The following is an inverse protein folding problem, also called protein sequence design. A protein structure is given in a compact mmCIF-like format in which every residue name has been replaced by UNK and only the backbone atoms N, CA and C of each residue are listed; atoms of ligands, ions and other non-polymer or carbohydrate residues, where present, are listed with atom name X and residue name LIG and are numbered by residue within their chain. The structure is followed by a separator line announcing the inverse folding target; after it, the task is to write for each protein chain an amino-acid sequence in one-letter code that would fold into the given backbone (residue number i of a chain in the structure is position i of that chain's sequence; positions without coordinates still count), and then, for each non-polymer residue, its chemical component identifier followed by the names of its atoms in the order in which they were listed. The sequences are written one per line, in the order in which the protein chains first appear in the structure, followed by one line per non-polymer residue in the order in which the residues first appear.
data_IF_059084431996
#
_entry.id   IF_059084431996
#
_cell.length_a   1.000
_cell.length_b   1.000
_cell.length_c   1.000
_cell.angle_alpha   90.00
_cell.angle_beta   90.00
_cell.angle_gamma   90.00
#
_symmetry.space_group_name_H-M   'P 1'
#
loop_
_entity.id
_entity.type
_entity.pdbx_description
1 polymer ?
#
# COMPACT_ATOMS: atom_id res chain seq x y z
N UNK A 1 -12.72 21.87 6.31
CA UNK A 1 -11.79 20.66 6.26
C UNK A 1 -11.84 19.53 6.39
N UNK A 2 -11.16 18.69 5.99
CA UNK A 2 -11.05 17.45 5.22
C UNK A 2 -10.73 16.77 6.75
N UNK A 3 -11.47 16.00 7.15
CA UNK A 3 -11.78 15.00 8.40
C UNK A 3 -11.22 13.98 8.53
N UNK A 4 -9.85 13.87 9.43
CA UNK A 4 -9.23 12.70 10.00
C UNK A 4 -9.88 11.86 10.71
N UNK A 5 -9.42 10.77 10.38
CA UNK A 5 -9.74 9.68 11.43
C UNK A 5 -8.83 9.05 12.12
N UNK A 6 -8.51 8.50 13.45
CA UNK A 6 -7.36 7.29 13.84
C UNK A 6 -7.77 5.91 13.44
N UNK A 7 -6.33 5.05 13.26
CA UNK A 7 -6.64 3.86 13.24
C UNK A 7 -8.22 2.93 13.32
N UNK A 8 -7.98 3.49 15.36
CA UNK A 8 -9.18 2.50 15.84
C UNK A 8 -10.59 3.01 15.47
N UNK A 9 -10.73 4.44 14.85
CA UNK A 9 -12.06 5.11 14.44
C UNK A 9 -12.21 4.46 13.27
N UNK A 10 -11.37 3.97 12.12
CA UNK A 10 -11.53 3.60 11.01
C UNK A 10 -11.46 1.92 10.87
N UNK A 11 -11.08 1.29 12.23
CA UNK A 11 -11.49 -0.37 12.04
C UNK A 11 -13.12 -0.69 12.47
N UNK A 12 -13.75 0.29 13.36
CA UNK A 12 -14.89 0.59 13.86
C UNK A 12 -15.53 0.79 12.69
N UNK A 13 -15.18 1.79 12.05
CA UNK A 13 -16.17 2.41 10.64
C UNK A 13 -16.10 1.01 9.70
N UNK A 14 -15.07 0.29 9.29
CA UNK A 14 -14.58 -1.03 8.47
C UNK A 14 -15.47 -2.02 8.93
N UNK A 15 -15.36 -2.39 10.26
CA UNK A 15 -16.41 -3.76 10.86
C UNK A 15 -17.75 -3.07 11.03
N UNK A 16 -18.71 -1.85 10.57
CA UNK A 16 -19.38 -1.61 10.91
C UNK A 16 -20.43 -1.50 9.27
N UNK A 17 -19.17 -1.25 8.15
CA UNK A 17 -19.60 -1.61 7.01
C UNK A 17 -20.01 -2.85 6.78
N UNK A 18 -18.83 -3.62 6.86
CA UNK A 18 -19.21 -5.33 6.55
C UNK A 18 -20.42 -6.04 7.23
N UNK A 19 -20.43 -5.61 8.69
CA UNK A 19 -21.87 -6.05 9.08
C UNK A 19 -22.86 -5.50 8.96
N UNK A 20 -23.34 -4.16 8.79
CA UNK A 20 -24.91 -3.53 8.16
C UNK A 20 -24.84 -3.41 7.11
N UNK A 21 -23.80 -3.77 6.01
CA UNK A 21 -23.79 -3.41 4.10
C UNK A 21 -23.96 -4.86 3.78
N UNK A 22 -23.80 -5.08 2.56
CA UNK A 22 -23.46 -6.46 1.55
C UNK A 22 -22.43 -5.65 1.16
N UNK A 23 -21.39 -4.96 1.75
CA UNK A 23 -20.23 -4.83 0.78
C UNK A 23 -18.95 -5.42 1.76
N UNK A 24 -18.22 -6.57 0.91
CA UNK A 24 -17.52 -7.46 1.52
C UNK A 24 -16.18 -6.64 1.28
N UNK A 25 -15.13 -7.47 2.06
CA UNK A 25 -13.58 -6.75 2.79
C UNK A 25 -12.99 -7.23 0.75
N UNK A 26 -13.21 -8.28 0.33
CA UNK A 26 -12.52 -8.43 -0.96
C UNK A 26 -13.18 -6.79 -1.73
N UNK A 27 -14.84 -6.50 -1.80
CA UNK A 27 -14.94 -5.43 -2.96
C UNK A 27 -13.85 -3.88 -2.32
N UNK A 28 -14.20 -3.76 -1.32
CA UNK A 28 -13.42 -2.74 -0.52
C UNK A 28 -11.57 -2.85 -0.95
N UNK A 29 -11.07 -4.00 -1.02
CA UNK A 29 -9.89 -4.30 -1.71
C UNK A 29 -9.78 -4.08 -3.15
N UNK A 30 -10.62 -4.46 -3.71
CA UNK A 30 -10.59 -3.98 -5.18
C UNK A 30 -10.74 -2.72 -5.38
N UNK A 31 -11.68 -1.96 -4.97
CA UNK A 31 -11.59 -0.86 -4.78
C UNK A 31 -10.60 0.08 -4.93
N UNK A 32 -9.84 -0.17 -3.39
CA UNK A 32 -8.06 0.37 -3.07
C UNK A 32 -7.82 0.06 -3.82
N UNK A 33 -7.33 -0.52 -4.07
CA UNK A 33 -6.52 -1.23 -5.28
C UNK A 33 -6.52 -0.54 -6.80
N UNK A 34 -7.66 -0.29 -6.66
CA UNK A 34 -8.30 0.09 -8.48
C UNK A 34 -7.44 1.55 -8.55
N UNK A 35 -7.70 2.55 -6.76
CA UNK A 35 -7.00 3.90 -6.86
C UNK A 35 -5.26 4.08 -6.72
N UNK A 36 -4.74 2.81 -6.44
CA UNK A 36 -3.47 2.81 -5.61
C UNK A 36 -2.65 2.49 -7.37
N UNK A 37 -3.53 1.23 -8.12
CA UNK A 37 -2.97 1.33 -9.72
C UNK A 37 -3.35 2.05 -10.66
N UNK A 38 -3.97 3.67 -10.52
CA UNK A 38 -4.21 4.38 -11.08
C UNK A 38 -2.83 5.49 -10.36
N UNK A 39 -2.66 5.87 -9.20
CA UNK A 39 -1.59 6.68 -8.91
C UNK A 39 -0.39 5.77 -9.58
N UNK A 40 -0.38 5.19 -9.01
CA UNK A 40 1.71 4.19 -9.93
C UNK A 40 1.62 4.09 -11.22
N UNK A 41 0.08 3.97 -12.47
CA UNK A 41 0.45 4.58 -13.68
C UNK A 41 0.45 5.66 -13.97
N UNK A 42 0.33 7.35 -12.88
CA UNK A 42 0.85 8.38 -13.25
C UNK A 42 2.18 8.37 -12.69
N UNK A 43 2.47 8.03 -12.13
CA UNK A 43 3.95 8.03 -11.35
C UNK A 43 5.14 7.42 -12.67
N UNK A 44 4.68 6.26 -12.88
CA UNK A 44 5.01 5.66 -13.70
C UNK A 44 5.10 6.23 -15.01
N UNK A 45 4.73 7.11 -15.67
CA UNK A 45 4.43 8.00 -17.28
C UNK A 45 5.89 8.59 -17.41
N UNK A 46 6.26 8.35 -18.51
CA UNK A 46 7.45 8.59 -19.04
C UNK A 46 8.45 7.82 -18.77
N UNK A 47 8.66 6.96 -17.71
CA UNK A 47 9.61 6.26 -17.29
C UNK A 47 9.98 4.60 -17.46
N UNK A 48 11.35 4.36 -18.35
CA UNK A 48 11.47 3.20 -18.11
C UNK A 48 11.72 1.75 -17.38
N UNK A 49 11.56 1.03 -17.03
CA UNK A 49 11.66 -0.12 -15.95
C UNK A 49 10.27 -0.30 -15.40
N UNK A 50 10.73 -1.07 -14.60
CA UNK A 50 9.88 -2.16 -13.40
C UNK A 50 8.47 -1.69 -12.46
N UNK A 51 7.98 -2.04 -12.14
CA UNK A 51 7.32 -1.40 -10.69
C UNK A 51 7.92 -2.55 -9.36
N UNK A 52 8.02 -2.30 -9.11
CA UNK A 52 8.38 -2.87 -7.60
C UNK A 52 7.38 -2.62 -6.29
N UNK A 53 6.71 -4.03 -6.17
CA UNK A 53 5.71 -3.37 -5.03
C UNK A 53 6.47 -4.39 -3.50
N UNK A 54 6.51 -3.76 -2.45
CA UNK A 54 6.64 -4.42 -1.25
C UNK A 54 5.32 -4.91 -0.17
N UNK A 55 5.51 -6.00 -0.22
CA UNK A 55 3.74 -5.87 0.52
C UNK A 55 4.16 -6.74 1.77
N UNK A 56 3.22 -6.45 2.70
CA UNK A 56 3.00 -7.14 4.22
C UNK A 56 2.21 -8.04 3.98
N UNK A 57 2.65 -8.74 5.14
CA UNK A 57 1.34 -10.25 5.09
C UNK A 57 -0.08 -9.56 5.59
N UNK A 58 -0.82 -8.29 5.70
CA UNK A 58 -1.68 -7.93 6.25
C UNK A 58 -2.90 -7.69 4.59
N UNK A 59 -3.79 -6.96 5.10
CA UNK A 59 -4.53 -6.14 3.96
C UNK A 59 -4.01 -5.36 3.23
N UNK A 60 -3.40 -4.31 3.86
CA UNK A 60 -2.42 -3.55 2.77
C UNK A 60 -1.62 -4.16 1.82
N UNK A 61 -0.97 -5.35 2.30
CA UNK A 61 -0.05 -5.94 1.06
C UNK A 61 -1.15 -7.01 -0.08
N UNK A 62 -2.57 -7.28 0.82
CA UNK A 62 -3.47 -7.95 -0.26
C UNK A 62 -3.81 -6.01 -1.46
N UNK A 63 -3.89 -4.98 -0.86
CA UNK A 63 -4.25 -4.01 -1.67
C UNK A 63 -3.03 -3.69 -3.12
N UNK A 64 -1.64 -3.95 -2.07
CA UNK A 64 -0.81 -3.70 -3.25
C UNK A 64 -0.32 -5.22 -4.36
N UNK A 65 -0.72 -6.13 -3.86
CA UNK A 65 -0.91 -7.16 -4.59
C UNK A 65 -1.63 -7.19 -5.89
N UNK A 66 -3.62 -6.68 -5.19
CA UNK A 66 -4.34 -6.37 -6.44
C UNK A 66 -3.96 -5.17 -6.95
N UNK A 67 -3.25 -4.20 -6.50
CA UNK A 67 -2.94 -3.05 -7.53
C UNK A 67 -2.13 -3.55 -8.85
N UNK A 68 -0.39 -4.44 -8.19
CA UNK A 68 -0.30 -4.69 -9.29
C UNK A 68 -0.58 -5.91 -10.34
N UNK A 69 -1.78 -6.66 -9.96
CA UNK A 69 -2.34 -7.37 -10.85
C UNK A 69 -3.21 -6.80 -11.48
N UNK A 70 -3.69 -5.38 -11.17
CA UNK A 70 -4.89 -4.32 -12.20
C UNK A 70 -3.79 -4.26 -13.12
N UNK A 71 -2.62 -3.52 -12.88
CA UNK A 71 -1.76 -2.97 -13.45
C UNK A 71 -1.28 -4.01 -14.63
N UNK A 72 -1.20 -4.79 -14.41
CA UNK A 72 -0.72 -6.25 -15.14
C UNK A 72 -1.65 -6.07 -16.51
N UNK A 73 -3.28 -6.31 -15.74
CA UNK A 73 -4.49 -6.65 -16.65
C UNK A 73 -4.60 -5.32 -17.54
N UNK A 74 -4.56 -4.29 -17.51
CA UNK A 74 -4.42 -3.07 -18.05
C UNK A 74 -3.27 -2.72 -19.08
N UNK A 75 -2.27 -3.62 -18.97
CA UNK A 75 -1.16 -3.14 -19.77
C UNK A 75 -0.32 -4.35 -20.32
N UNK A 76 -0.61 -5.09 -21.57
CA UNK A 76 0.34 -6.00 -21.86
C UNK A 76 1.70 -6.11 -21.69
N UNK A 77 2.35 -4.79 -21.71
CA UNK A 77 3.48 -4.39 -21.81
C UNK A 77 4.20 -4.17 -20.04
N UNK A 78 3.09 -4.18 -19.64
CA UNK A 78 3.72 -3.89 -17.73
C UNK A 78 4.46 -5.07 -17.35
N UNK A 79 5.54 -4.59 -16.69
CA UNK A 79 6.57 -5.64 -15.87
C UNK A 79 6.15 -5.33 -14.24
N UNK A 80 6.72 -5.92 -13.41
CA UNK A 80 6.58 -6.22 -12.38
C UNK A 80 7.51 -6.90 -11.11
N UNK A 81 7.57 -6.44 -9.81
CA UNK A 81 8.00 -7.58 -9.13
C UNK A 81 7.58 -7.29 -7.61
N UNK A 82 6.56 -8.46 -6.91
CA UNK A 82 5.98 -8.27 -5.74
C UNK A 82 7.26 -8.80 -4.88
N UNK A 83 7.11 -8.40 -3.66
CA UNK A 83 8.22 -8.73 -2.47
C UNK A 83 7.49 -8.92 -1.49
N UNK A 84 7.32 -9.96 -0.51
CA UNK A 84 6.27 -10.53 0.33
C UNK A 84 7.37 -10.52 1.33
N UNK A 85 6.99 -9.76 2.65
CA UNK A 85 7.44 -9.74 3.79
C UNK A 85 7.25 -11.30 4.35
N UNK A 86 8.11 -12.03 4.89
CA UNK A 86 8.03 -13.61 5.77
C UNK A 86 6.60 -13.36 6.44
N UNK A 87 6.31 -14.65 6.61
CA UNK A 87 4.58 -14.69 7.60
C UNK A 87 3.60 -15.41 6.19
N UNK A 88 2.46 -15.82 7.45
CA UNK A 88 1.27 -16.15 6.79
C UNK A 88 0.59 -14.57 6.37
N UNK A 89 0.26 -15.19 5.15
CA UNK A 89 -0.98 -13.61 4.68
C UNK A 89 -2.46 -13.97 5.12
N UNK A 90 -2.79 -12.76 5.28
CA UNK A 90 -3.91 -12.55 5.61
C UNK A 90 -5.01 -13.05 4.49
N UNK A 91 -6.23 -13.62 4.42
CA UNK A 91 -7.33 -14.76 3.57
C UNK A 91 -7.04 -13.76 2.44
N UNK A 92 -7.60 -12.48 2.89
CA UNK A 92 -7.46 -11.42 1.73
C UNK A 92 -6.80 -11.14 1.03
N UNK A 93 -5.23 -10.89 1.62
CA UNK A 93 -3.89 -11.28 0.71
C UNK A 93 -3.29 -11.95 -0.24
N UNK A 94 -3.71 -13.51 0.42
CA UNK A 94 -3.57 -14.37 0.35
C UNK A 94 -4.90 -15.14 -1.50
N UNK A 95 -5.97 -14.46 -1.30
CA UNK A 95 -6.60 -14.80 -2.73
C UNK A 95 -6.02 -13.89 -3.64
N UNK A 96 -5.27 -12.70 -3.46
CA UNK A 96 -4.50 -11.69 -4.46
C UNK A 96 -3.67 -12.32 -4.83
N UNK A 97 -2.94 -13.07 -3.88
CA UNK A 97 -1.66 -13.60 -4.43
C UNK A 97 -1.73 -14.27 -5.64
N UNK A 98 -2.60 -15.47 -4.99
CA UNK A 98 -3.08 -16.21 -5.88
C UNK A 98 -3.69 -15.78 -7.20
N UNK A 99 -4.60 -14.81 -7.22
CA UNK A 99 -4.94 -14.31 -8.69
C UNK A 99 -4.28 -13.41 -9.31
N UNK A 100 -3.27 -13.07 -8.72
CA UNK A 100 -2.09 -12.25 -9.75
C UNK A 100 -1.02 -13.35 -10.13
N UNK A 101 -0.59 -14.42 -9.48
CA UNK A 101 -0.44 -15.71 -10.01
C UNK A 101 -1.02 -16.50 -11.22
N UNK A 102 -1.59 -16.62 -11.09
CA UNK A 102 -2.67 -17.01 -12.46
C UNK A 102 -2.43 -16.71 -13.41
N UNK A 103 -3.07 -14.75 -13.14
CA UNK A 103 -2.96 -13.68 -14.13
C UNK A 103 -1.35 -13.92 -15.15
N UNK A 104 -0.24 -13.89 -14.19
CA UNK A 104 1.03 -13.60 -14.66
C UNK A 104 1.18 -14.14 -15.68
N UNK A 105 1.26 -15.45 -15.97
CA UNK A 105 1.79 -16.00 -17.37
C UNK A 105 2.81 -16.65 -17.12
N UNK A 106 3.38 -17.06 -18.38
CA UNK A 106 4.73 -17.99 -18.24
C UNK A 106 5.31 -17.46 -19.47
N UNK A 107 6.62 -16.93 -19.68
CA UNK A 107 6.84 -16.35 -18.11
C UNK A 107 6.32 -15.36 -17.49
N UNK A 108 6.46 -15.00 -15.79
CA UNK A 108 5.57 -14.28 -15.47
C UNK A 108 5.88 -12.98 -15.50
N UNK A 109 4.94 -12.04 -15.83
CA UNK A 109 5.25 -10.48 -16.19
C UNK A 109 5.22 -9.92 -14.76
N UNK A 110 4.63 -10.50 -13.70
CA UNK A 110 4.92 -10.15 -12.11
C UNK A 110 5.52 -11.44 -11.35
N UNK A 111 6.80 -11.16 -11.73
CA UNK A 111 7.21 -11.85 -10.70
C UNK A 111 7.05 -11.55 -9.06
N UNK A 112 7.36 -13.00 -8.32
CA UNK A 112 6.51 -13.07 -6.58
C UNK A 112 7.97 -13.36 -6.09
N UNK A 113 8.63 -13.09 -5.15
CA UNK A 113 9.21 -13.19 -4.47
C UNK A 113 9.05 -12.91 -2.86
N UNK A 114 9.95 -13.81 -2.02
CA UNK A 114 10.10 -13.59 -0.38
C UNK A 114 10.97 -12.82 -0.65
N UNK A 115 10.80 -12.19 0.82
CA UNK A 115 12.48 -11.11 1.24
C UNK A 115 13.06 -12.08 2.28
N UNK A 116 14.24 -12.72 2.30
CA UNK A 116 15.02 -13.99 2.54
C UNK A 116 16.31 -12.76 3.27
N UNK A 117 16.28 -11.73 3.82
CA UNK A 117 17.60 -10.81 4.46
C UNK A 117 17.39 -9.95 3.58
N UNK A 118 18.44 -9.69 2.61
CA UNK A 118 19.22 -8.63 1.97
C UNK A 118 17.58 -8.83 0.38
N UNK A 119 16.94 -7.49 0.16
CA UNK A 119 16.65 -7.09 -0.69
C UNK A 119 17.49 -6.36 -1.71
N UNK A 120 17.35 -7.85 -3.10
CA UNK A 120 18.24 -7.10 -4.09
C UNK A 120 17.28 -5.65 -5.00
N UNK A 121 17.45 -4.95 -4.89
CA UNK A 121 17.09 -3.53 -5.50
C UNK A 121 17.46 -3.77 -7.08
N UNK A 122 16.57 -4.19 -7.99
CA UNK A 122 16.60 -4.05 -9.59
C UNK A 122 17.16 -3.03 -9.87
N UNK A 123 18.09 -3.04 -11.03
CA UNK A 123 18.45 -1.63 -11.41
C UNK A 123 17.57 -0.71 -12.40
N UNK A 124 16.53 -1.17 -12.47
CA UNK A 124 15.56 -0.39 -13.72
C UNK A 124 14.29 -0.15 -12.78
N UNK A 125 14.04 0.43 -11.48
CA UNK A 125 12.74 0.68 -10.84
C UNK A 125 12.14 2.09 -11.80
N UNK A 126 11.00 2.06 -12.08
CA UNK A 126 10.36 3.10 -12.27
C UNK A 126 9.45 3.77 -11.56
N UNK A 127 8.29 2.63 -10.72
CA UNK A 127 7.96 3.10 -9.52
C UNK A 127 7.97 2.10 -8.59
N UNK A 128 8.16 2.93 -6.93
CA UNK A 128 8.26 1.89 -5.98
C UNK A 128 6.37 1.91 -5.35
N UNK A 129 6.13 0.75 -4.93
CA UNK A 129 4.50 0.24 -4.44
C UNK A 129 5.72 0.28 -2.84
N UNK A 130 5.26 1.32 -1.96
CA UNK A 130 5.05 0.85 -0.32
C UNK A 130 3.81 -0.10 0.04
N UNK A 131 3.28 -1.07 0.17
CA UNK A 131 2.29 -1.59 0.81
C UNK A 131 2.96 -2.52 2.02
N UNK A 132 3.43 -1.94 2.72
CA UNK A 132 3.92 -3.28 4.07
C UNK A 132 3.14 -3.14 5.04
N UNK A 133 3.02 -1.84 5.43
CA UNK A 133 2.30 -1.75 6.70
C UNK A 133 0.62 -0.54 6.24
N UNK A 134 -0.14 -0.64 7.10
CA UNK A 134 -1.15 0.51 7.05
C UNK A 134 -1.48 0.96 8.37
N UNK A 135 -3.03 1.14 8.71
CA UNK A 135 -2.98 1.61 9.77
C UNK A 135 -2.76 0.77 11.23
N UNK A 136 -1.89 -0.35 11.38
CA UNK A 136 -1.78 -1.57 12.23
C UNK A 136 -0.43 -1.29 13.13
N UNK A 137 0.15 -0.03 11.97
CA UNK A 137 1.40 0.31 12.19
C UNK A 137 1.92 0.97 14.18
N UNK A 138 2.28 0.85 15.46
CA UNK A 138 2.42 1.18 16.64
C UNK A 138 3.71 0.85 16.75
N UNK A 139 4.73 0.29 16.30
CA UNK A 139 5.80 0.24 16.78
C UNK A 139 7.16 0.15 15.79
N UNK A 140 8.21 0.55 15.87
CA UNK A 140 9.20 0.63 15.09
C UNK A 140 9.24 -1.01 14.36
N UNK A 141 10.31 -0.90 12.58
CA UNK A 141 9.63 -1.80 11.79
C UNK A 141 11.17 -2.58 12.57
N UNK A 142 10.98 -3.66 12.65
CA UNK A 142 12.32 -4.57 12.48
C UNK A 142 12.11 -5.73 11.68
N UNK A 143 13.86 -6.49 11.63
CA UNK A 143 14.12 -7.81 10.86
C UNK A 143 13.76 -7.50 9.34
N UNK A 144 13.17 -8.19 8.79
CA UNK A 144 12.75 -8.17 7.32
C UNK A 144 11.81 -6.98 6.70
N UNK A 145 11.05 -6.67 7.45
CA UNK A 145 10.29 -5.27 7.44
C UNK A 145 11.18 -4.38 7.63
N UNK A 146 12.08 -3.77 8.87
CA UNK A 146 13.05 -2.68 8.72
C UNK A 146 13.89 -3.08 7.11
N UNK A 147 14.21 -4.07 6.82
CA UNK A 147 15.12 -3.90 5.69
C UNK A 147 14.17 -3.31 4.60
N UNK A 148 13.00 -3.96 4.67
CA UNK A 148 12.05 -3.16 3.27
C UNK A 148 11.91 -1.82 3.12
N UNK A 149 11.92 -1.50 4.30
CA UNK A 149 11.71 0.13 4.51
C UNK A 149 12.51 0.78 4.01
N UNK A 150 13.89 0.58 4.63
CA UNK A 150 15.28 0.76 4.39
C UNK A 150 15.67 0.48 2.44
N UNK A 151 15.06 -0.54 1.92
CA UNK A 151 15.20 -0.74 0.72
C UNK A 151 14.00 0.69 -0.25
N UNK A 152 13.02 0.78 0.39
CA UNK A 152 12.08 1.93 0.06
C UNK A 152 12.78 3.53 -0.30
N UNK A 153 13.15 3.56 0.87
CA UNK A 153 14.10 4.67 1.44
C UNK A 153 15.37 5.14 0.20
N UNK A 154 15.99 4.10 0.36
CA UNK A 154 16.82 3.68 -0.86
C UNK A 154 16.56 4.53 -2.04
N UNK A 155 15.55 3.47 -2.82
CA UNK A 155 14.60 4.05 -3.39
C UNK A 155 14.40 5.64 -3.92
N UNK A 156 13.52 5.83 -3.00
CA UNK A 156 13.46 7.36 -3.03
C UNK A 156 14.35 8.24 -3.08
N UNK A 157 15.59 8.03 -2.12
CA UNK A 157 16.95 8.92 -1.99
C UNK A 157 17.17 8.62 -3.73
N UNK A 158 17.31 7.73 -4.68
CA UNK A 158 17.84 7.57 -5.96
C UNK A 158 16.54 7.96 -7.18
N UNK A 159 15.64 8.60 -6.62
CA UNK A 159 14.41 9.30 -7.24
C UNK A 159 13.58 8.58 -8.36
N UNK A 160 13.82 7.44 -7.14
CA UNK A 160 12.35 6.53 -8.01
C UNK A 160 11.00 7.04 -6.92
N UNK A 161 10.17 7.37 -7.90
CA UNK A 161 8.71 7.34 -7.35
C UNK A 161 8.49 6.92 -6.25
N UNK A 162 8.19 6.90 -5.33
CA UNK A 162 7.07 5.99 -4.37
C UNK A 162 5.65 6.53 -3.63
N UNK A 163 4.78 5.26 -4.28
CA UNK A 163 3.06 5.30 -4.01
C UNK A 163 3.35 4.50 -2.62
N UNK A 164 2.55 4.98 -1.48
CA UNK A 164 2.46 4.54 -0.09
C UNK A 164 0.90 4.45 -0.52
N UNK A 165 0.63 3.02 0.02
CA UNK A 165 -0.80 2.33 0.14
C UNK A 165 -0.95 2.50 1.48
N UNK A 166 -1.93 3.06 1.69
CA UNK A 166 -2.87 3.60 3.04
C UNK A 166 -1.96 4.51 3.93
N UNK A 167 -1.36 4.46 4.51
CA UNK A 167 -0.20 5.20 5.40
C UNK A 167 1.10 4.62 4.94
N UNK A 168 2.25 5.40 4.90
CA UNK A 168 3.65 5.76 4.48
C UNK A 168 4.43 4.28 5.95
N UNK A 169 4.64 3.30 5.53
CA UNK A 169 5.24 2.19 6.60
C UNK A 169 6.64 3.06 7.20
N UNK A 170 6.42 3.00 8.77
CA UNK A 170 7.44 3.31 9.56
C UNK A 170 6.07 4.84 10.32
N UNK A 171 5.18 5.11 9.75
CA UNK A 171 4.57 6.50 10.04
C UNK A 171 3.38 5.54 11.33
N UNK A 172 3.75 5.96 12.31
CA UNK A 172 2.04 5.92 13.18
C UNK A 172 0.49 7.19 12.98
N UNK A 173 0.32 6.08 12.46
CA UNK A 173 -1.23 6.41 11.74
C UNK A 173 -2.04 7.10 13.01
N UNK A 174 -2.05 7.78 14.04
CA UNK A 174 -2.81 8.22 14.84
C UNK A 174 -2.06 8.93 15.63
N UNK A 175 -0.69 9.41 15.62
CA UNK A 175 0.29 10.48 16.33
C UNK A 175 1.05 11.21 15.20
N UNK A 176 1.24 10.37 14.09
CA UNK A 176 1.93 11.16 13.05
C UNK A 176 3.09 11.46 13.43
N UNK A 177 4.00 10.19 14.42
CA UNK A 177 5.39 9.99 14.34
C UNK A 177 6.21 8.95 13.42
N UNK A 178 7.12 9.73 12.99
CA UNK A 178 7.63 8.65 12.15
C UNK A 178 9.04 7.78 13.33
N UNK A 179 8.94 6.38 12.52
CA UNK A 179 9.56 5.29 13.33
C UNK A 179 10.72 5.24 12.42
N UNK A 180 11.96 5.32 12.67
CA UNK A 180 12.87 4.98 11.93
C UNK A 180 13.58 3.30 11.76
N UNK A 181 13.27 2.93 10.24
CA UNK A 181 12.88 3.76 9.18
C UNK A 181 11.78 4.10 9.25
N UNK A 182 11.28 5.17 8.25
CA UNK A 182 9.89 5.55 7.96
C UNK A 182 10.00 5.75 5.88
N UNK A 183 9.31 5.19 5.28
CA UNK A 183 8.92 5.48 3.92
C UNK A 183 8.77 7.21 3.90
N UNK A 184 9.44 7.57 2.86
CA UNK A 184 9.23 9.07 2.19
C UNK A 184 8.65 8.51 0.75
N UNK A 185 6.69 8.89 0.89
CA UNK A 185 6.04 8.71 -0.28
C UNK A 185 6.21 9.81 -0.78
N UNK A 186 6.08 9.92 -2.22
CA UNK A 186 6.17 10.99 -3.45
C UNK A 186 4.24 10.86 -3.22
N UNK A 187 3.58 10.03 -3.01
CA UNK A 187 1.92 10.30 -3.56
C UNK A 187 1.88 8.75 -2.11
N UNK A 188 0.43 9.55 -1.04
CA UNK A 188 0.27 8.40 -0.11
C UNK A 188 -1.50 8.13 -0.78
N UNK A 189 -2.12 7.43 -1.19
CA UNK A 189 -3.08 6.84 -1.23
C UNK A 189 -4.38 5.99 -0.36
N UNK A 190 -4.94 7.25 0.71
CA UNK A 190 -5.73 6.72 1.66
C UNK A 190 -6.51 6.22 1.65
N UNK A 191 -7.48 5.47 2.17
CA UNK A 191 -9.09 4.96 1.78
C UNK A 191 -9.72 5.50 2.84
N UNK A 192 -11.11 5.93 2.17
CA UNK A 192 -12.04 6.78 2.69
C UNK A 192 -11.90 7.93 2.89
N UNK A 193 -10.89 7.72 4.24
CA UNK A 193 -11.14 9.07 5.07
C UNK A 193 -9.26 9.42 5.57
N UNK A 194 -8.98 10.60 5.63
CA UNK A 194 -7.15 10.97 6.03
C UNK A 194 -7.07 10.08 7.47
N UNK A 195 -6.14 9.64 7.60
CA UNK A 195 -5.73 9.12 8.64
C UNK A 195 -4.67 9.94 9.59
N UNK A 196 -5.21 10.13 10.88
CA UNK A 196 -4.48 12.00 11.76
C UNK A 196 -3.35 12.30 11.67
N UNK A 197 -2.46 10.94 11.60
CA UNK A 197 -1.36 10.69 11.96
C UNK A 197 -0.55 11.59 10.36
N UNK A 198 -1.48 11.23 9.24
CA UNK A 198 -0.71 12.09 7.92
C UNK A 198 -0.75 13.44 8.24
N UNK A 199 -1.37 14.25 9.06
CA UNK A 199 -2.05 15.32 9.31
C UNK A 199 -1.18 16.33 10.58
N UNK A 200 -0.20 14.85 11.01
CA UNK A 200 0.32 15.82 12.32
C UNK A 200 1.82 15.47 11.91
N UNK A 201 2.51 16.19 12.90
CA UNK A 201 3.72 15.92 12.81
C UNK A 201 4.62 15.55 11.37
N UNK A 202 5.64 14.53 11.88
CA UNK A 202 6.47 14.14 10.85
C UNK A 202 5.33 13.48 9.49
N UNK A 203 4.04 13.58 10.06
CA UNK A 203 3.38 12.30 9.06
C UNK A 203 3.58 13.82 7.73
N UNK A 204 3.04 15.06 7.87
CA UNK A 204 2.89 16.26 7.29
C UNK A 204 4.69 15.77 6.13
N UNK A 205 5.54 15.62 6.32
CA UNK A 205 6.63 15.70 5.77
C UNK A 205 6.82 13.76 4.72
N UNK A 206 6.34 12.91 5.71
CA UNK A 206 6.43 11.85 4.60
C UNK A 206 5.16 11.14 3.59
N UNK A 207 4.29 11.59 3.91
CA UNK A 207 3.53 11.30 3.30
C UNK A 207 3.02 11.42 1.78
N UNK A 208 3.85 12.54 1.36
CA UNK A 208 4.05 13.64 0.41
C UNK A 208 2.31 13.67 -0.35
N UNK A 209 2.09 14.00 -1.61
CA UNK A 209 0.47 14.35 -2.31
C UNK A 209 -0.62 12.85 -1.59
N UNK A 210 -1.05 13.63 -0.39
CA UNK A 210 -2.18 12.36 0.41
C UNK A 210 -3.22 12.88 -0.02
N UNK A 211 -3.79 11.69 -1.23
CA UNK A 211 -4.84 11.63 -1.74
C UNK A 211 -5.71 10.63 -1.22
N UNK A 212 -6.88 10.76 -0.92
CA UNK A 212 -8.55 10.18 -0.24
C UNK A 212 -8.88 9.13 -1.44
N UNK A 213 -9.15 8.38 -1.08
CA UNK A 213 -9.66 7.43 -2.59
C UNK A 213 -11.17 6.91 -1.52
N UNK A 214 -12.52 7.30 -2.54
CA UNK A 214 -13.17 6.38 -2.24
C UNK A 214 -13.44 5.23 -2.51
N UNK A 215 -13.25 4.14 -1.41
CA UNK A 215 -13.44 2.45 -1.95
C UNK A 215 -14.96 2.25 -1.43
N UNK A 216 -15.99 2.97 -1.74
CA UNK A 216 -17.34 2.51 -1.85
C UNK A 216 -18.15 2.81 -0.25
N UNK A 217 -17.69 2.96 0.85
CA UNK A 217 -18.42 3.23 1.56
C UNK A 217 -19.46 3.97 2.38
N UNK A 218 -20.27 3.69 2.27
CA UNK A 218 -22.01 4.12 2.50
C UNK A 218 -22.09 5.22 3.17
N UNK A 219 -23.08 6.41 2.64
CA UNK A 219 -22.55 8.09 3.82
C UNK A 219 -23.34 7.18 5.30
N UNK A 220 -22.44 6.74 6.00
CA UNK A 220 -22.80 7.17 7.86
C UNK A 220 -23.53 8.69 7.97
N UNK A 221 -24.19 8.39 9.29
CA UNK A 221 -24.54 9.29 9.79
C UNK A 221 -22.91 9.91 11.00
N UNK A 222 -23.19 11.63 11.13
CA UNK A 222 -22.31 11.80 12.12
C UNK A 222 -21.64 11.36 13.21
N UNK A 223 -22.86 10.97 13.91
CA UNK A 223 -22.58 10.00 15.35
C UNK A 223 -21.69 8.65 15.22
N UNK A 224 -21.40 8.19 13.76
CA UNK A 224 -19.88 7.50 13.67
C UNK A 224 -18.64 7.26 14.49
N UNK A 225 -18.67 8.50 14.21
CA UNK A 225 -16.91 8.74 14.93
C UNK A 225 -17.17 9.16 16.40
#
# INVERSE_FOLDING_TARGET
MLRTITPSEMKRVETRVMRETSITGEALMQNAAAHVARAVRRRMAGRAGLVVCLCGTGNNGGDGLAAMRILMEENPAFRGECWLLPGRLSADAQRELDRLTEAAGSPPRVAVHRIEGIFPIPEKVACAVDALFGTGLSRPLEGAARTACEALQALAEAGVPVVAVDIPSGLNGRTGQAFSPCVRADRTITFQYLKTGMALGDGLDVAGEAGVADVGFPAFPEDVF
#
